data_IF_043738151644
#
_entry.id   IF_043738151644
#
_cell.length_a   1.000
_cell.length_b   1.000
_cell.length_c   1.000
_cell.angle_alpha   90.00
_cell.angle_beta   90.00
_cell.angle_gamma   90.00
#
_symmetry.space_group_name_H-M   'P 1'
#
loop_
_entity.id
_entity.type
_entity.pdbx_description
1 polymer ?
#
# COMPACT_ATOMS: atom_id res chain seq x y z
N UNK A 1 -62.01 11.66 45.19
CA UNK A 1 -61.39 12.18 43.71
C UNK A 1 -60.18 10.86 44.10
N UNK A 2 -60.27 9.73 43.81
CA UNK A 2 -59.16 8.74 43.20
C UNK A 2 -58.23 9.31 42.36
N UNK A 3 -57.01 9.31 42.89
CA UNK A 3 -55.91 9.76 41.43
C UNK A 3 -55.22 8.39 41.33
N UNK A 4 -55.31 8.84 39.87
CA UNK A 4 -54.72 7.22 39.12
C UNK A 4 -53.30 6.71 39.17
N UNK A 5 -52.52 6.19 40.18
CA UNK A 5 -51.32 6.16 40.49
C UNK A 5 -50.49 5.83 38.83
N UNK A 6 -51.46 5.01 38.74
CA UNK A 6 -50.43 3.81 37.44
C UNK A 6 -50.60 4.94 36.03
N UNK A 7 -51.61 5.66 35.74
CA UNK A 7 -50.92 7.13 34.86
C UNK A 7 -49.96 7.86 35.11
N UNK A 8 -49.70 8.17 36.28
CA UNK A 8 -48.41 9.08 36.58
C UNK A 8 -47.38 8.35 36.42
N UNK A 9 -47.40 7.13 36.95
CA UNK A 9 -46.13 6.06 36.90
C UNK A 9 -45.97 5.77 35.37
N UNK A 10 -46.99 5.90 34.05
CA UNK A 10 -46.35 5.84 32.90
C UNK A 10 -45.95 6.84 32.61
N UNK A 11 -46.33 8.17 32.43
CA UNK A 11 -45.56 9.29 32.00
C UNK A 11 -44.61 9.45 33.04
N UNK A 12 -44.19 9.40 33.76
CA UNK A 12 -43.11 9.22 34.05
C UNK A 12 -41.53 8.32 34.06
N UNK A 13 -41.93 7.18 33.39
CA UNK A 13 -41.53 5.96 32.76
C UNK A 13 -41.20 6.68 31.41
N UNK A 14 -41.91 6.68 30.65
CA UNK A 14 -41.89 7.44 29.70
C UNK A 14 -40.99 9.28 29.15
N UNK A 15 -41.28 9.72 30.53
CA UNK A 15 -39.82 11.22 30.59
C UNK A 15 -38.90 10.68 30.76
N UNK A 16 -38.38 9.43 31.57
CA UNK A 16 -36.98 8.82 32.00
C UNK A 16 -36.73 8.01 30.85
N UNK A 17 -37.41 7.42 29.55
CA UNK A 17 -36.76 6.58 28.64
C UNK A 17 -36.34 8.07 27.51
N UNK A 18 -37.24 8.80 27.36
CA UNK A 18 -36.74 9.93 26.69
C UNK A 18 -35.81 10.71 26.87
N UNK A 19 -35.35 10.89 28.37
CA UNK A 19 -34.25 11.50 28.77
C UNK A 19 -33.27 10.58 28.48
N UNK A 20 -33.29 9.41 29.15
CA UNK A 20 -32.03 8.08 28.47
C UNK A 20 -31.83 8.16 27.31
N UNK A 21 -32.32 8.50 26.15
CA UNK A 21 -32.81 8.31 25.14
C UNK A 21 -31.77 9.88 24.48
N UNK A 22 -32.23 10.34 24.83
CA UNK A 22 -31.37 11.88 24.45
C UNK A 22 -29.87 12.14 25.34
N UNK A 23 -29.88 11.49 26.40
CA UNK A 23 -28.35 11.17 26.77
C UNK A 23 -27.66 10.38 26.01
N UNK A 24 -28.09 9.56 25.58
CA UNK A 24 -27.43 8.16 24.98
C UNK A 24 -27.10 8.81 23.14
N UNK A 25 -27.99 9.86 22.37
CA UNK A 25 -27.93 10.42 21.49
C UNK A 25 -26.83 11.19 21.16
N UNK A 26 -26.55 12.32 22.48
CA UNK A 26 -25.74 13.19 22.57
C UNK A 26 -24.06 12.51 23.58
N UNK A 27 -24.14 11.60 24.13
CA UNK A 27 -22.86 10.58 24.53
C UNK A 27 -22.71 10.04 23.36
N UNK A 28 -23.27 9.42 22.56
CA UNK A 28 -22.41 8.94 20.96
C UNK A 28 -22.37 9.93 20.15
N UNK A 29 -22.90 11.50 19.83
CA UNK A 29 -22.65 11.98 19.16
C UNK A 29 -20.99 12.91 19.54
N UNK A 30 -21.13 13.27 20.82
CA UNK A 30 -19.94 14.27 21.44
C UNK A 30 -18.59 13.09 21.49
N UNK A 31 -18.94 11.85 21.72
CA UNK A 31 -17.81 10.52 21.41
C UNK A 31 -17.02 10.83 20.12
N UNK A 32 -18.04 10.70 19.07
CA UNK A 32 -17.83 10.32 17.29
C UNK A 32 -17.14 11.88 16.61
N UNK A 33 -17.08 13.11 17.41
CA UNK A 33 -16.58 14.37 17.41
C UNK A 33 -15.33 14.41 18.07
N UNK A 34 -15.16 13.87 19.17
CA UNK A 34 -14.12 13.73 20.29
C UNK A 34 -12.85 12.85 18.97
N UNK A 35 -13.33 11.39 18.92
CA UNK A 35 -12.66 10.79 17.84
C UNK A 35 -12.40 11.44 16.29
N UNK A 36 -13.11 12.01 15.77
CA UNK A 36 -12.88 12.82 14.53
C UNK A 36 -11.97 13.76 14.43
N UNK A 37 -11.93 14.65 15.53
CA UNK A 37 -11.56 15.69 15.84
C UNK A 37 -9.82 15.25 16.21
N UNK A 38 -9.42 14.29 17.06
CA UNK A 38 -8.55 13.57 17.14
C UNK A 38 -7.65 12.62 16.23
N UNK A 39 -8.41 12.25 15.46
CA UNK A 39 -7.89 12.04 13.91
C UNK A 39 -7.18 12.77 13.04
N UNK A 40 -8.26 14.01 12.79
CA UNK A 40 -8.04 15.36 12.27
C UNK A 40 -6.23 15.90 12.74
N UNK A 41 -6.35 16.11 14.05
CA UNK A 41 -4.96 16.25 14.12
C UNK A 41 -3.73 15.48 13.94
N UNK A 42 -3.89 14.36 13.95
CA UNK A 42 -3.14 12.96 14.07
C UNK A 42 -2.68 13.34 12.21
N UNK A 43 -3.80 13.13 11.61
CA UNK A 43 -3.27 13.64 10.44
C UNK A 43 -2.56 14.41 9.77
N UNK A 44 -2.68 15.93 9.92
CA UNK A 44 -2.33 17.41 10.02
C UNK A 44 -0.81 16.68 10.29
N UNK A 45 -0.41 16.18 11.53
CA UNK A 45 0.81 15.75 11.96
C UNK A 45 1.31 15.39 11.19
N UNK A 46 1.02 13.86 10.27
CA UNK A 46 1.28 12.94 9.36
C UNK A 46 1.85 13.79 7.78
N UNK A 47 1.14 14.37 7.84
CA UNK A 47 1.10 15.65 6.42
C UNK A 47 1.75 16.56 6.50
N UNK A 48 2.45 16.95 7.48
CA UNK A 48 3.39 18.04 7.70
C UNK A 48 4.75 17.05 7.63
N UNK A 49 4.76 16.00 7.83
CA UNK A 49 6.48 14.85 7.56
C UNK A 49 6.48 14.93 6.35
N UNK A 50 5.08 14.27 5.62
CA UNK A 50 4.84 14.33 3.88
C UNK A 50 5.51 15.26 3.39
N UNK A 51 5.05 16.30 4.04
CA UNK A 51 5.20 17.30 2.77
C UNK A 51 6.74 18.29 3.26
N UNK A 52 7.47 18.13 4.47
CA UNK A 52 8.45 17.82 4.62
C UNK A 52 9.93 16.94 4.02
N UNK A 53 9.36 15.64 3.76
CA UNK A 53 10.20 14.47 3.05
C UNK A 53 9.90 14.69 1.44
N UNK A 54 8.52 15.10 0.95
CA UNK A 54 7.98 14.95 -0.46
C UNK A 54 8.05 16.53 -0.77
N UNK A 55 8.29 17.70 -0.42
CA UNK A 55 7.75 18.44 -0.64
C UNK A 55 6.40 18.90 -0.66
N UNK A 56 5.41 18.03 -0.79
CA UNK A 56 3.92 18.18 -0.70
C UNK A 56 3.24 16.84 -0.39
N UNK A 57 2.20 17.27 0.12
CA UNK A 57 1.48 16.15 0.13
C UNK A 57 0.75 15.31 -0.65
N UNK A 58 1.26 14.15 -1.46
CA UNK A 58 0.96 13.65 -2.80
C UNK A 58 -1.07 13.46 -2.95
N UNK A 59 -1.66 13.25 -3.24
CA UNK A 59 -2.79 13.17 -3.57
C UNK A 59 -3.40 11.57 -3.09
N UNK A 60 -2.49 10.33 -3.50
CA UNK A 60 -2.89 9.19 -2.90
C UNK A 60 -2.64 9.20 -1.03
N UNK A 61 -1.63 9.84 -0.72
CA UNK A 61 -2.06 10.28 1.00
C UNK A 61 -3.00 11.02 1.34
N UNK A 62 -3.72 11.71 0.55
CA UNK A 62 -5.09 12.24 0.79
C UNK A 62 -6.27 11.33 0.92
N UNK A 63 -6.11 10.43 0.33
CA UNK A 63 -7.14 9.39 -0.16
C UNK A 63 -6.95 8.06 1.08
N UNK A 64 -6.01 8.06 1.95
CA UNK A 64 -5.93 6.92 2.30
C UNK A 64 -6.58 7.80 3.57
N UNK A 65 -7.75 6.10 4.29
CA UNK A 65 -8.18 6.93 6.14
C UNK A 65 -7.30 7.08 6.46
N UNK A 66 -8.31 7.42 8.17
CA UNK A 66 -7.13 8.52 9.10
C UNK A 66 -6.28 6.95 9.65
N UNK A 67 -7.37 6.00 10.23
CA UNK A 67 -7.26 4.98 10.92
C UNK A 67 -5.78 4.45 10.25
N UNK A 68 -5.84 4.40 8.92
CA UNK A 68 -4.47 3.72 8.30
C UNK A 68 -3.45 4.63 7.62
N UNK A 69 -3.47 5.66 7.83
CA UNK A 69 -2.82 6.90 6.96
C UNK A 69 -1.09 6.64 7.43
N UNK A 70 -0.93 6.62 9.10
CA UNK A 70 0.62 6.75 9.88
C UNK A 70 1.26 4.93 9.34
N UNK A 71 0.79 4.30 9.33
CA UNK A 71 0.88 2.65 8.88
C UNK A 71 1.42 2.90 7.38
N UNK A 72 0.37 2.96 6.39
CA UNK A 72 0.83 3.40 4.82
C UNK A 72 2.31 4.37 4.98
N UNK A 73 2.54 5.35 5.59
CA UNK A 73 3.52 6.72 5.74
C UNK A 73 4.28 5.90 6.05
N UNK A 74 4.49 5.04 7.10
CA UNK A 74 5.69 4.33 7.50
C UNK A 74 6.09 3.69 6.84
N UNK A 75 5.01 2.62 6.07
CA UNK A 75 5.38 1.71 5.10
C UNK A 75 6.35 1.83 3.99
N UNK A 76 5.50 3.23 3.84
CA UNK A 76 6.22 3.75 2.22
C UNK A 76 7.48 4.32 2.58
N UNK A 77 7.94 5.20 4.00
CA UNK A 77 9.21 5.49 4.12
C UNK A 77 10.21 4.16 3.98
N UNK A 78 10.05 2.95 4.89
CA UNK A 78 10.47 1.95 4.93
C UNK A 78 10.55 1.05 3.54
N UNK A 79 10.45 1.08 2.62
CA UNK A 79 10.33 0.44 1.21
C UNK A 79 11.17 1.77 0.04
N UNK A 80 11.01 2.97 0.57
CA UNK A 80 10.86 3.47 -0.98
C UNK A 80 12.12 4.69 -0.33
N UNK A 81 12.18 5.41 0.53
CA UNK A 81 13.05 6.21 0.85
C UNK A 81 14.48 5.60 2.00
N UNK A 82 14.26 4.68 3.01
CA UNK A 82 15.23 3.95 3.83
C UNK A 82 16.00 3.12 3.09
N UNK A 83 17.56 2.86 3.44
CA UNK A 83 18.19 1.90 2.71
C UNK A 83 18.08 0.18 2.76
N UNK A 84 18.38 -0.19 1.61
CA UNK A 84 18.04 -2.03 2.22
C UNK A 84 19.46 -2.76 1.02
N UNK A 85 19.34 -3.82 0.99
CA UNK A 85 20.02 -4.73 0.57
C UNK A 85 20.37 -4.50 -1.11
N UNK A 86 18.71 -3.97 -1.93
CA UNK A 86 19.07 -3.57 -2.63
C UNK A 86 19.59 -2.17 -2.98
N UNK A 87 20.64 -1.41 -3.86
CA UNK A 87 20.41 -0.08 -3.85
C UNK A 87 19.32 0.47 -4.34
N UNK A 88 19.04 1.87 -4.21
CA UNK A 88 17.50 2.37 -4.80
C UNK A 88 17.45 2.44 -6.37
N UNK A 89 18.81 2.57 -7.00
CA UNK A 89 18.64 2.61 -8.54
C UNK A 89 18.50 0.85 -9.11
N UNK A 90 18.52 0.05 -8.38
CA UNK A 90 18.21 -1.23 -8.89
C UNK A 90 16.49 -1.64 -8.64
N UNK A 91 16.44 -1.63 -7.27
CA UNK A 91 15.05 -1.64 -6.94
C UNK A 91 13.86 -0.51 -7.80
N UNK A 92 14.20 0.54 -8.20
CA UNK A 92 13.57 1.22 -8.89
C UNK A 92 13.26 0.59 -10.65
N UNK A 93 14.82 0.18 -11.04
CA UNK A 93 14.61 -0.39 -12.82
C UNK A 93 14.21 -1.82 -12.28
N UNK A 94 13.98 -2.73 -11.14
CA UNK A 94 13.00 -3.35 -10.84
C UNK A 94 11.42 -3.32 -10.57
N UNK A 95 11.03 -2.35 -10.23
CA UNK A 95 9.87 -1.69 -10.20
C UNK A 95 9.50 -0.83 -11.36
N UNK A 96 9.98 -0.67 -12.73
CA UNK A 96 9.76 -0.53 -13.91
C UNK A 96 9.76 -1.65 -14.89
N UNK A 97 10.26 -2.81 -14.67
CA UNK A 97 10.02 -3.89 -15.31
C UNK A 97 8.67 -4.90 -14.93
N UNK A 98 8.49 -4.27 -13.43
CA UNK A 98 7.34 -5.00 -13.32
C UNK A 98 5.90 -3.76 -13.60
N UNK A 99 6.53 -3.14 -13.57
CA UNK A 99 5.20 -1.82 -14.41
C UNK A 99 5.36 -2.05 -16.01
N UNK A 100 5.94 -2.50 -16.42
CA UNK A 100 5.66 -2.45 -17.69
C UNK A 100 4.93 -3.82 -18.04
N UNK A 101 5.24 -5.15 -17.61
CA UNK A 101 4.38 -6.26 -17.46
C UNK A 101 3.32 -6.51 -16.90
N UNK A 102 3.24 -5.87 -15.52
CA UNK A 102 1.66 -5.27 -15.43
C UNK A 102 0.61 -4.29 -16.13
N UNK A 103 1.60 -3.15 -17.08
CA UNK A 103 0.53 -2.28 -17.69
C UNK A 103 0.13 -1.75 -16.72
N UNK A 104 0.63 -1.41 -15.78
CA UNK A 104 0.41 -0.33 -14.37
C UNK A 104 0.98 1.21 -14.67
N UNK A 105 0.37 2.03 -15.74
CA UNK A 105 0.86 3.54 -16.41
C UNK A 105 1.22 4.60 -15.01
N UNK A 106 0.55 4.42 -14.32
CA UNK A 106 1.22 5.11 -12.41
C UNK A 106 2.36 4.86 -12.57
N UNK A 107 2.64 3.26 -11.95
CA UNK A 107 3.69 2.84 -11.78
C UNK A 107 5.33 2.98 -12.78
N UNK A 108 5.08 3.20 -13.92
CA UNK A 108 5.92 3.04 -15.27
C UNK A 108 6.36 4.41 -14.97
N UNK A 109 5.73 5.61 -14.84
CA UNK A 109 6.14 6.78 -14.56
C UNK A 109 6.62 6.91 -12.97
N UNK A 110 6.31 6.50 -12.08
CA UNK A 110 6.39 7.11 -10.91
C UNK A 110 8.08 5.77 -10.83
N UNK A 111 8.45 4.93 -11.27
CA UNK A 111 9.36 3.98 -11.18
C UNK A 111 10.39 4.59 -12.20
N UNK A 112 9.85 5.08 -13.23
CA UNK A 112 10.99 5.37 -14.42
C UNK A 112 11.93 6.90 -13.77
N UNK A 113 11.10 7.84 -13.22
CA UNK A 113 11.44 8.91 -12.67
C UNK A 113 12.42 8.71 -11.36
N UNK A 114 11.55 7.80 -10.39
CA UNK A 114 12.59 7.49 -9.47
C UNK A 114 13.69 6.83 -9.74
N UNK A 115 13.85 5.89 -10.24
CA UNK A 115 15.14 5.48 -10.82
C UNK A 115 15.98 6.81 -11.70
N UNK A 116 15.87 7.45 -12.43
CA UNK A 116 16.32 8.61 -13.08
C UNK A 116 17.04 9.38 -11.70
N UNK A 117 16.03 9.38 -11.09
CA UNK A 117 16.72 10.13 -9.48
C UNK A 117 18.02 9.82 -8.82
N UNK A 118 17.81 8.37 -9.20
CA UNK A 118 19.00 7.58 -8.78
C UNK A 118 19.88 7.50 -9.68
N UNK A 119 19.91 8.02 -10.38
CA UNK A 119 21.08 8.38 -11.34
C UNK A 119 20.88 6.82 -12.58
N UNK A 120 20.03 5.88 -12.62
CA UNK A 120 19.68 5.52 -13.66
C UNK A 120 19.87 6.13 -15.39
N UNK A 121 20.57 5.77 -16.29
CA UNK A 121 20.47 5.85 -17.36
C UNK A 121 18.68 5.59 -18.40
N UNK A 122 18.94 6.11 -19.40
CA UNK A 122 17.74 6.03 -20.41
C UNK A 122 18.30 4.19 -20.96
N UNK A 123 19.61 3.72 -21.50
CA UNK A 123 20.36 2.32 -21.97
C UNK A 123 19.67 1.42 -20.36
N UNK A 124 20.03 1.48 -19.30
CA UNK A 124 19.68 1.18 -18.05
C UNK A 124 18.40 0.53 -17.90
N UNK A 125 17.20 1.68 -18.10
CA UNK A 125 15.65 1.56 -18.50
C UNK A 125 15.57 0.54 -19.48
N UNK A 126 16.08 1.06 -20.65
CA UNK A 126 15.69 0.18 -22.12
C UNK A 126 15.65 -1.19 -21.66
N UNK A 127 16.88 -1.45 -21.36
CA UNK A 127 17.70 -2.75 -20.99
C UNK A 127 16.74 -3.54 -19.61
N UNK A 128 16.33 -2.80 -18.85
CA UNK A 128 15.85 -3.01 -17.54
C UNK A 128 13.96 -3.69 -18.64
N UNK A 129 13.60 -3.05 -19.01
CA UNK A 129 12.49 -3.18 -20.04
C UNK A 129 12.55 -4.32 -20.87
N UNK A 130 13.65 -4.14 -21.85
CA UNK A 130 13.74 -5.33 -22.20
C UNK A 130 14.03 -6.70 -21.77
N UNK A 131 14.85 -6.99 -20.76
CA UNK A 131 14.96 -7.93 -20.19
C UNK A 131 13.27 -8.19 -19.22
N UNK A 132 12.83 -7.82 -18.92
CA UNK A 132 11.34 -7.96 -18.25
C UNK A 132 10.19 -8.47 -19.52
N UNK A 133 10.42 -7.78 -20.69
CA UNK A 133 9.85 -8.46 -22.31
C UNK A 133 10.45 -10.24 -22.27
N UNK A 134 11.46 -10.21 -22.50
CA UNK A 134 11.97 -11.41 -22.40
C UNK A 134 11.87 -12.77 -21.12
N UNK A 135 11.65 -11.82 -20.07
CA UNK A 135 10.81 -12.87 -19.14
C UNK A 135 9.32 -13.20 -19.13
N UNK A 136 8.83 -12.32 -19.48
CA UNK A 136 7.31 -12.47 -19.73
C UNK A 136 7.05 -13.22 -20.98
N UNK A 137 7.90 -12.98 -22.39
CA UNK A 137 7.69 -14.00 -22.94
C UNK A 137 8.12 -15.32 -22.92
N UNK A 138 9.24 -15.61 -22.04
CA UNK A 138 9.23 -17.18 -21.52
C UNK A 138 8.26 -17.19 -20.64
N UNK A 139 7.78 -16.79 -20.06
CA UNK A 139 6.37 -17.59 -19.03
C UNK A 139 5.07 -17.47 -19.83
N UNK A 140 5.21 -16.82 -21.10
CA UNK A 140 3.68 -17.48 -22.05
C UNK A 140 4.55 -18.53 -22.82
N UNK A 141 5.76 -18.70 -23.20
CA UNK A 141 5.73 -19.82 -24.44
C UNK A 141 5.56 -21.05 -23.09
N UNK A 142 6.62 -21.19 -22.10
CA UNK A 142 6.50 -22.44 -21.13
C UNK A 142 4.87 -23.09 -20.81
N UNK A 143 4.37 -22.05 -19.94
CA UNK A 143 3.35 -22.03 -19.83
C UNK A 143 2.24 -22.61 -21.30
N UNK A 144 2.07 -21.94 -21.78
CA UNK A 144 1.65 -21.85 -23.25
C UNK A 144 1.89 -23.49 -23.85
N UNK A 145 2.91 -23.81 -24.04
CA UNK A 145 3.19 -25.70 -24.06
C UNK A 145 3.23 -26.31 -23.09
N UNK A 146 2.89 -25.96 -21.95
CA UNK A 146 2.67 -26.54 -21.12
C UNK A 146 3.71 -27.77 -20.28
N UNK A 147 4.84 -27.32 -20.46
CA UNK A 147 6.08 -27.72 -19.95
C UNK A 147 5.85 -28.72 -18.46
N UNK A 148 6.41 -29.62 -18.64
CA UNK A 148 6.29 -30.15 -17.58
C UNK A 148 7.42 -29.95 -16.17
N UNK A 149 6.79 -29.55 -15.03
CA UNK A 149 7.33 -28.26 -14.21
C UNK A 149 8.78 -29.21 -13.31
N UNK A 150 8.26 -30.21 -13.55
CA UNK A 150 9.62 -31.51 -12.58
C UNK A 150 10.62 -31.58 -14.00
N UNK A 151 10.48 -31.95 -15.06
CA UNK A 151 11.47 -32.05 -16.19
C UNK A 151 12.36 -30.90 -16.33
N UNK A 152 11.60 -29.39 -16.25
CA UNK A 152 12.36 -28.27 -16.21
C UNK A 152 13.24 -28.22 -15.49
N UNK A 153 12.41 -28.60 -14.06
CA UNK A 153 13.65 -28.10 -12.76
C UNK A 153 14.54 -29.26 -12.96
N UNK A 154 14.60 -30.09 -13.37
CA UNK A 154 15.97 -30.86 -13.89
C UNK A 154 16.74 -30.95 -14.53
N UNK A 155 16.02 -30.49 -15.97
CA UNK A 155 16.81 -29.83 -17.12
C UNK A 155 18.13 -28.65 -16.67
N UNK A 156 17.23 -27.23 -15.62
CA UNK A 156 17.73 -26.56 -15.50
C UNK A 156 19.00 -26.65 -14.47
N UNK A 157 18.63 -27.58 -13.31
CA UNK A 157 19.52 -27.95 -12.26
C UNK A 157 21.16 -28.93 -13.16
N UNK A 158 20.84 -29.48 -14.05
CA UNK A 158 21.69 -30.16 -14.43
C UNK A 158 22.93 -28.93 -15.35
N UNK A 159 21.89 -27.84 -16.20
CA UNK A 159 22.66 -26.51 -17.35
C UNK A 159 23.28 -26.03 -15.90
N UNK A 160 22.73 -25.67 -14.74
CA UNK A 160 23.80 -24.84 -13.87
C UNK A 160 24.70 -25.69 -13.40
N UNK A 161 24.65 -26.51 -13.11
CA UNK A 161 25.93 -27.82 -12.17
C UNK A 161 27.30 -27.51 -13.80
N UNK A 162 26.23 -27.72 -14.94
CA UNK A 162 27.48 -27.96 -16.19
C UNK A 162 28.22 -26.47 -16.34
N UNK A 163 27.59 -25.32 -16.21
CA UNK A 163 28.22 -23.89 -16.00
C UNK A 163 28.71 -23.91 -14.76
N UNK A 164 28.41 -24.26 -13.67
CA UNK A 164 29.70 -24.06 -12.67
C UNK A 164 30.54 -24.84 -12.98
N UNK A 165 30.86 -26.01 -13.70
CA UNK A 165 31.96 -26.46 -13.83
C UNK A 165 32.72 -25.45 -14.73
N UNK A 166 32.26 -24.94 -15.37
CA UNK A 166 32.97 -24.24 -16.67
C UNK A 166 33.73 -22.95 -16.02
N UNK A 167 32.91 -22.50 -14.89
CA UNK A 167 33.24 -21.14 -14.54
C UNK A 167 34.89 -21.58 -13.01
N UNK A 168 34.85 -22.47 -12.93
CA UNK A 168 36.04 -23.20 -11.69
C UNK A 168 37.40 -23.43 -12.88
N UNK A 169 37.48 -23.19 -14.07
CA UNK A 169 38.68 -23.77 -14.77
C UNK A 169 38.99 -21.86 -15.65
#
# INVERSE_FOLDING_TARGET
>A
MYYNSKSLSKKMLRLFLLLMFIMFLTGVTFSQEKNKRSDDMKRQEIYKEIEHTLGLVPTFFKLVPDRSLELEWNLFKTLQLEDSPIPHKYRELIGVGISAVTKCRYCSYFHTEVAKLFGATDEEIEDAVHYAKSSAGWSAYLNGMQVDYDQFKNELDQSIKYIKAQMKK
#
